data_IF_504288147288
#
_entry.id   IF_504288147288
#
_cell.length_a   1.000
_cell.length_b   1.000
_cell.length_c   1.000
_cell.angle_alpha   90.00
_cell.angle_beta   90.00
_cell.angle_gamma   90.00
#
_symmetry.space_group_name_H-M   'P 1'
#
loop_
_entity.id
_entity.type
_entity.pdbx_description
1 polymer ?
#
# COMPACT_ATOMS: atom_id res chain seq x y z
N UNK A 1 -3.12 -3.26 -7.38
CA UNK A 1 -3.31 -3.92 -6.07
C UNK A 1 -2.08 -4.54 -5.12
N UNK A 2 -1.69 -4.21 -3.84
CA UNK A 2 -0.29 -4.69 -2.97
C UNK A 2 -1.53 -5.07 -1.89
N UNK A 3 -1.17 -6.70 -1.45
CA UNK A 3 -1.61 -7.03 -0.37
C UNK A 3 -1.26 -6.67 1.11
N UNK A 4 -1.78 -6.19 1.89
CA UNK A 4 -1.89 -5.61 3.29
C UNK A 4 -2.64 -6.54 4.39
N UNK A 5 -2.46 -6.73 5.15
CA UNK A 5 -2.62 -6.96 7.14
C UNK A 5 -3.40 -6.67 7.59
N UNK A 6 -4.52 -6.35 8.00
CA UNK A 6 -4.77 -5.78 9.22
C UNK A 6 -4.45 -5.80 10.52
N UNK A 7 -4.85 -5.30 11.22
CA UNK A 7 -4.52 -5.98 12.81
C UNK A 7 -4.90 -6.75 13.04
N UNK A 8 -6.59 -7.01 13.11
CA UNK A 8 -7.03 -7.99 13.47
C UNK A 8 -6.83 -9.87 12.30
N UNK A 9 -5.61 -9.75 11.77
CA UNK A 9 -5.27 -10.29 11.20
C UNK A 9 -5.58 -10.99 9.48
N UNK A 10 -6.75 -9.56 9.00
CA UNK A 10 -7.49 -9.59 7.85
C UNK A 10 -6.52 -9.40 6.80
N UNK A 11 -6.44 -9.92 5.36
CA UNK A 11 -5.50 -9.72 4.50
C UNK A 11 -6.78 -8.79 3.72
N UNK A 12 -6.26 -7.76 2.81
CA UNK A 12 -7.37 -6.88 2.04
C UNK A 12 -5.96 -6.75 0.94
N UNK A 13 -6.49 -6.09 -0.42
CA UNK A 13 -5.84 -5.73 -1.35
C UNK A 13 -6.49 -4.24 -1.45
N UNK A 14 -5.44 -3.48 -1.58
CA UNK A 14 -5.44 -2.32 -1.74
C UNK A 14 -4.99 -1.55 -2.89
N UNK A 15 -5.50 -0.52 -3.55
CA UNK A 15 -4.86 0.10 -5.26
C UNK A 15 -4.14 1.02 -4.51
N UNK A 16 -2.65 1.01 -4.62
CA UNK A 16 -1.34 2.05 -4.31
C UNK A 16 -2.06 3.29 -4.98
N UNK A 17 -2.54 3.29 -6.14
CA UNK A 17 -2.98 4.99 -6.85
C UNK A 17 -3.58 5.82 -5.49
N UNK A 18 -4.46 5.21 -4.89
CA UNK A 18 -5.42 5.72 -3.96
C UNK A 18 -4.66 5.61 -2.43
N UNK A 19 -3.55 5.54 -2.52
CA UNK A 19 -3.02 6.14 -1.50
C UNK A 19 -2.67 7.61 -1.76
N UNK A 20 -2.74 8.49 -0.48
CA UNK A 20 -2.48 9.50 -0.27
C UNK A 20 -1.12 9.80 -0.20
N UNK A 21 -0.86 9.33 1.40
CA UNK A 21 0.82 9.20 2.32
C UNK A 21 0.48 7.52 3.52
N UNK A 22 1.23 8.08 3.48
CA UNK A 22 1.64 6.46 4.85
C UNK A 22 2.19 6.92 6.24
N UNK A 23 1.79 6.60 7.16
CA UNK A 23 2.03 7.18 8.24
C UNK A 23 2.74 6.13 9.05
N UNK A 24 3.69 6.40 8.96
CA UNK A 24 4.86 4.96 10.46
C UNK A 24 4.77 4.90 11.91
N UNK A 25 3.76 5.86 12.54
CA UNK A 25 3.70 5.93 13.81
C UNK A 25 2.74 6.12 14.68
N UNK A 26 1.94 5.43 15.26
CA UNK A 26 2.62 4.09 16.07
C UNK A 26 2.80 3.27 14.98
N UNK A 27 1.29 2.52 13.87
CA UNK A 27 1.78 2.03 13.48
C UNK A 27 1.56 2.47 12.01
N UNK A 28 2.00 1.63 11.25
CA UNK A 28 1.55 1.51 9.65
C UNK A 28 0.57 2.15 9.58
N UNK A 29 0.21 3.00 8.76
CA UNK A 29 -1.35 3.71 8.25
C UNK A 29 -1.37 3.77 7.15
N UNK A 30 -1.93 3.66 6.05
CA UNK A 30 -2.36 3.97 4.62
C UNK A 30 -3.41 4.64 4.69
N UNK A 31 -3.01 5.95 4.35
CA UNK A 31 -4.17 7.14 4.07
C UNK A 31 -4.71 7.01 2.92
N UNK A 32 -5.58 7.01 2.64
CA UNK A 32 -6.41 6.88 1.40
C UNK A 32 -6.72 8.27 0.87
N UNK A 33 -6.97 8.74 -0.64
CA UNK A 33 -7.47 9.76 -1.22
C UNK A 33 -8.80 10.23 -0.70
N UNK A 34 -9.60 8.77 -0.02
CA UNK A 34 -10.75 9.22 0.09
C UNK A 34 -10.95 9.96 1.72
N UNK A 35 -9.87 9.62 2.59
CA UNK A 35 -9.74 10.16 3.55
C UNK A 35 -9.93 8.69 4.78
N UNK A 36 -10.06 7.65 4.09
CA UNK A 36 -10.30 6.72 4.84
C UNK A 36 -8.44 6.28 5.30
N UNK A 37 -8.87 5.41 6.67
CA UNK A 37 -7.62 5.29 7.17
C UNK A 37 -7.39 3.61 7.31
N UNK A 38 -5.96 3.32 6.97
CA UNK A 38 -6.34 1.67 7.13
C UNK A 38 -5.09 1.10 7.79
N UNK A 39 -5.13 0.84 9.15
CA UNK A 39 -4.06 0.58 10.04
C UNK A 39 -3.64 -0.92 9.52
N UNK A 40 -1.90 -1.19 9.19
CA UNK A 40 -1.75 -2.24 9.08
C UNK A 40 -0.41 -2.84 10.12
N UNK A 41 -0.48 -4.23 9.65
CA UNK A 41 0.70 -4.94 10.67
C UNK A 41 1.97 -4.80 9.70
N UNK A 42 2.19 -5.10 8.69
CA UNK A 42 3.21 -4.73 7.44
C UNK A 42 4.41 -3.53 7.89
N UNK A 43 5.69 -3.04 8.51
CA UNK A 43 6.25 -2.14 8.62
C UNK A 43 6.21 -1.51 7.17
N UNK A 44 6.38 0.13 7.21
CA UNK A 44 6.62 0.94 6.76
C UNK A 44 7.74 0.48 5.20
N UNK A 45 8.39 0.21 5.54
CA UNK A 45 9.44 -0.31 4.82
C UNK A 45 9.16 -1.34 3.51
N UNK A 46 8.41 -2.65 3.90
CA UNK A 46 7.59 -3.67 3.50
C UNK A 46 6.43 -3.26 2.50
N UNK A 47 6.19 -2.23 2.93
CA UNK A 47 4.50 -1.81 1.84
C UNK A 47 5.13 -0.99 1.33
N UNK A 48 6.36 -0.17 1.04
CA UNK A 48 7.55 0.23 -0.25
C UNK A 48 8.02 -0.47 -0.88
N UNK A 49 7.84 -1.34 -0.65
CA UNK A 49 8.65 -2.34 -1.25
C UNK A 49 7.38 -3.14 -2.46
N UNK A 50 6.11 -3.51 -1.76
CA UNK A 50 5.24 -3.80 -2.38
C UNK A 50 4.74 -2.94 -2.96
N UNK A 51 4.50 -1.66 -3.09
CA UNK A 51 4.23 -0.64 -3.67
C UNK A 51 5.24 -1.00 -5.33
N UNK A 52 6.53 -0.29 -4.73
CA UNK A 52 7.64 -0.45 -5.96
C UNK A 52 7.50 -2.18 -7.34
N UNK A 53 7.63 -3.04 -6.63
CA UNK A 53 7.07 -3.98 -7.44
C UNK A 53 6.13 -3.83 -8.21
N UNK A 54 4.42 -3.13 -7.22
CA UNK A 54 3.74 -2.82 -8.21
C UNK A 54 3.37 -2.24 -9.58
N UNK A 55 4.37 -1.22 -8.97
CA UNK A 55 4.55 -0.31 -10.06
C UNK A 55 5.47 -0.62 -11.39
N UNK A 56 6.77 -1.70 -11.01
CA UNK A 56 7.26 -2.23 -11.33
C UNK A 56 6.86 -3.30 -12.92
N UNK A 57 5.73 -4.13 -12.15
CA UNK A 57 4.98 -5.00 -13.06
C UNK A 57 4.20 -4.27 -13.79
N UNK A 58 3.42 -3.39 -13.56
CA UNK A 58 2.60 -2.44 -14.22
C UNK A 58 3.32 -1.70 -15.54
N UNK A 59 4.31 -1.20 -15.07
CA UNK A 59 5.70 -0.41 -15.93
C UNK A 59 5.96 -1.19 -16.98
N UNK A 60 6.41 -2.46 -16.58
CA UNK A 60 6.36 -3.64 -17.93
C UNK A 60 5.43 -3.77 -18.68
N UNK A 61 4.27 -3.62 -18.56
CA UNK A 61 2.68 -3.59 -19.44
C UNK A 61 2.93 -2.58 -19.89
N UNK A 62 3.06 -1.16 -19.48
CA UNK A 62 2.64 -0.17 -19.97
C UNK A 62 4.02 -0.07 -21.21
N UNK A 63 5.22 -0.06 -20.79
CA UNK A 63 6.01 0.06 -20.96
C UNK A 63 6.28 1.50 -22.23
N UNK A 64 5.63 1.99 -22.59
CA UNK A 64 5.26 3.21 -23.24
C UNK A 64 5.41 4.26 -22.68
N UNK A 65 4.95 4.56 -21.54
CA UNK A 65 5.16 5.71 -21.14
C UNK A 65 6.65 6.49 -20.84
#
# INVERSE_FOLDING_TARGET
MIEVTRLDGRTYYVNPHQIEYIESNPDTTLVMLSGKRLVVREPYEEILERIVSYRKLIGAFKNEE
#
